data_IF_505579652258
#
_entry.id   IF_505579652258
#
_cell.length_a   1.000
_cell.length_b   1.000
_cell.length_c   1.000
_cell.angle_alpha   90.00
_cell.angle_beta   90.00
_cell.angle_gamma   90.00
#
_symmetry.space_group_name_H-M   'P 1'
#
loop_
_entity.id
_entity.type
_entity.pdbx_description
1 polymer ?
#
# COMPACT_ATOMS: atom_id res chain seq x y z
N UNK A 1 11.09 -10.75 -20.26
CA UNK A 1 9.66 -10.72 -20.34
C UNK A 1 9.68 -8.95 -20.15
N UNK A 2 9.52 -8.55 -21.41
CA UNK A 2 9.41 -7.16 -21.04
C UNK A 2 7.84 -6.88 -21.29
N UNK A 3 7.44 -6.47 -19.41
CA UNK A 3 6.49 -5.63 -19.05
C UNK A 3 5.68 -4.93 -20.46
N UNK A 4 4.54 -4.95 -20.44
CA UNK A 4 3.50 -4.43 -21.45
C UNK A 4 3.31 -3.25 -21.16
N UNK A 5 3.95 -2.03 -20.80
CA UNK A 5 3.72 -0.17 -20.37
C UNK A 5 1.96 -0.05 -21.20
N UNK A 6 1.46 -0.03 -19.77
CA UNK A 6 0.43 0.36 -21.01
C UNK A 6 0.08 2.00 -20.69
N UNK A 7 -0.14 2.87 -21.20
CA UNK A 7 0.50 4.80 -21.75
C UNK A 7 -0.59 4.92 -20.87
N UNK A 8 -1.69 4.42 -20.97
CA UNK A 8 -2.89 5.32 -20.38
C UNK A 8 -2.90 5.32 -18.88
N UNK A 9 -2.19 4.30 -18.00
CA UNK A 9 -2.35 4.09 -17.00
C UNK A 9 -0.99 5.58 -16.32
N UNK A 10 0.13 5.36 -16.77
CA UNK A 10 0.50 6.75 -17.04
C UNK A 10 0.45 7.61 -16.58
N UNK A 11 -0.87 7.89 -17.50
CA UNK A 11 -1.44 9.41 -17.57
C UNK A 11 -2.44 9.73 -16.29
N UNK A 12 -3.44 8.26 -15.76
CA UNK A 12 -3.85 8.63 -14.65
C UNK A 12 -3.33 8.80 -13.73
N UNK A 13 -1.57 8.32 -13.67
CA UNK A 13 -0.94 8.27 -12.54
C UNK A 13 -0.33 9.86 -12.69
N UNK A 14 0.12 10.63 -13.43
CA UNK A 14 0.23 12.01 -13.47
C UNK A 14 -0.84 12.86 -13.16
N UNK A 15 -2.32 12.79 -13.49
CA UNK A 15 -3.28 13.18 -13.38
C UNK A 15 -3.22 13.48 -11.58
N UNK A 16 -3.17 12.04 -11.03
CA UNK A 16 -3.17 11.91 -9.48
C UNK A 16 -1.75 12.63 -8.87
N UNK A 17 -0.77 12.76 -9.60
CA UNK A 17 0.46 13.50 -9.24
C UNK A 17 -0.02 14.90 -9.05
N UNK A 18 -0.28 15.15 -9.98
CA UNK A 18 -0.72 16.56 -10.11
C UNK A 18 -1.94 17.02 -9.15
N UNK A 19 -2.82 16.41 -9.04
CA UNK A 19 -3.48 17.31 -8.00
C UNK A 19 -2.81 16.57 -6.23
N UNK A 20 -2.45 15.83 -5.81
CA UNK A 20 -1.40 15.31 -4.53
C UNK A 20 -0.74 16.96 -4.38
N UNK A 21 0.10 17.33 -5.27
CA UNK A 21 1.09 18.66 -5.63
C UNK A 21 0.29 19.38 -5.58
N UNK A 22 -0.52 19.96 -6.40
CA UNK A 22 -1.80 21.19 -5.89
C UNK A 22 -2.15 21.16 -5.02
N UNK A 23 -2.60 20.50 -4.71
CA UNK A 23 -3.29 20.14 -2.97
C UNK A 23 -2.17 21.08 -2.19
N UNK A 24 -0.61 20.54 -1.92
CA UNK A 24 0.35 21.10 -1.04
C UNK A 24 0.70 22.32 -1.32
N UNK A 25 0.33 22.94 -2.67
CA UNK A 25 0.37 24.16 -2.51
C UNK A 25 -0.68 25.18 -2.44
N UNK A 26 -1.61 25.05 -2.73
CA UNK A 26 -2.97 25.42 -2.18
C UNK A 26 -3.48 25.25 -1.46
N UNK A 27 -3.31 24.66 -0.27
CA UNK A 27 -4.06 24.17 1.22
C UNK A 27 -5.62 23.87 1.18
N UNK A 28 -5.80 24.82 0.08
CA UNK A 28 -7.60 24.72 0.27
C UNK A 28 -8.42 23.39 -1.00
N UNK A 29 -7.23 22.69 -1.07
CA UNK A 29 -7.92 21.64 -2.65
C UNK A 29 -8.60 20.15 -1.73
N UNK A 30 -9.87 20.30 -2.01
CA UNK A 30 -10.40 18.57 -1.41
C UNK A 30 -10.17 17.58 -2.08
N UNK A 31 -8.60 17.95 -2.98
CA UNK A 31 -8.42 16.44 -4.56
C UNK A 31 -7.47 16.01 -3.50
N UNK A 32 -6.39 16.60 -2.86
CA UNK A 32 -5.39 15.48 -2.10
C UNK A 32 -5.27 14.11 -1.54
N UNK A 33 -6.50 13.84 -1.08
CA UNK A 33 -6.61 12.41 -0.53
C UNK A 33 -7.00 11.79 -1.93
N UNK A 34 -7.88 12.17 -2.80
CA UNK A 34 -8.52 11.81 -3.88
C UNK A 34 -7.14 10.92 -4.64
N UNK A 35 -6.29 11.84 -4.90
CA UNK A 35 -5.00 11.84 -5.76
C UNK A 35 -4.02 10.57 -5.35
N UNK A 36 -4.17 10.11 -3.76
CA UNK A 36 -3.86 9.06 -3.68
C UNK A 36 -4.09 7.73 -3.11
N UNK A 37 -5.67 7.81 -2.94
CA UNK A 37 -6.67 7.16 -3.36
C UNK A 37 -6.33 6.36 -4.86
N UNK A 38 -6.15 7.22 -5.65
CA UNK A 38 -6.46 6.64 -7.56
C UNK A 38 -4.81 5.48 -7.54
N UNK A 39 -3.57 6.48 -6.47
CA UNK A 39 -2.20 5.35 -6.79
C UNK A 39 -2.42 3.84 -5.79
N UNK A 40 -3.39 4.15 -4.75
CA UNK A 40 -3.51 2.58 -4.32
C UNK A 40 -3.97 1.49 -4.82
N UNK A 41 -5.06 2.10 -5.29
CA UNK A 41 -6.50 1.27 -6.36
C UNK A 41 -5.27 0.55 -7.36
N UNK A 42 -4.81 1.58 -8.14
CA UNK A 42 -3.92 1.47 -9.24
C UNK A 42 -3.05 0.58 -8.72
N UNK A 43 -2.04 0.16 -8.01
CA UNK A 43 -1.36 -0.56 -7.47
C UNK A 43 -1.63 -1.97 -6.97
N UNK A 44 -3.22 -2.11 -6.60
CA UNK A 44 -3.88 -3.00 -6.03
C UNK A 44 -4.31 -3.70 -7.57
N UNK A 45 -4.66 -2.57 -8.50
CA UNK A 45 -5.40 -3.21 -9.78
C UNK A 45 -4.18 -4.06 -11.00
N UNK A 46 -3.27 -3.03 -10.82
CA UNK A 46 -1.97 -4.05 -11.80
C UNK A 46 -1.25 -5.46 -11.20
N UNK A 47 -1.38 -5.06 -9.57
CA UNK A 47 -0.84 -6.90 -8.98
C UNK A 47 -1.96 -7.33 -9.00
N UNK A 48 -3.31 -7.37 -9.38
CA UNK A 48 -4.44 -8.59 -9.59
C UNK A 48 -4.28 -9.10 -10.95
N UNK A 49 -4.31 -7.92 -11.81
CA UNK A 49 -3.97 -8.06 -12.96
C UNK A 49 -2.91 -9.15 -13.64
N UNK A 50 -1.51 -8.79 -12.81
CA UNK A 50 -0.34 -9.24 -13.38
C UNK A 50 -0.80 -10.79 -12.45
N UNK A 51 -1.12 -11.41 -11.37
CA UNK A 51 -0.81 -11.92 -10.02
C UNK A 51 -2.23 -13.25 -10.31
N UNK A 52 -3.27 -12.01 -11.09
CA UNK A 52 -4.53 -12.98 -10.87
C UNK A 52 -4.46 -14.82 -11.02
N UNK A 53 -4.09 -14.80 -12.36
CA UNK A 53 -3.88 -16.23 -13.15
C UNK A 53 -2.87 -17.20 -12.82
N UNK A 54 -1.86 -16.64 -11.59
CA UNK A 54 -0.41 -16.57 -11.21
C UNK A 54 -0.25 -16.56 -9.69
N UNK A 55 -1.65 -16.96 -9.33
CA UNK A 55 -2.01 -16.87 -7.39
C UNK A 55 -1.07 -18.34 -6.90
N UNK A 56 -0.47 -19.00 -7.21
CA UNK A 56 0.28 -19.72 -6.98
C UNK A 56 2.15 -19.43 -6.96
N UNK A 57 1.94 -18.64 -7.78
CA UNK A 57 3.62 -18.18 -7.48
C UNK A 57 3.35 -16.81 -6.62
N UNK A 58 2.76 -16.98 -5.84
CA UNK A 58 2.24 -15.30 -4.84
C UNK A 58 3.38 -16.84 -3.45
N UNK A 59 3.90 -15.54 -2.33
CA UNK A 59 5.06 -16.10 -1.43
C UNK A 59 3.88 -16.91 -0.39
N UNK A 60 4.66 -17.93 0.01
CA UNK A 60 3.06 -18.21 1.42
C UNK A 60 3.66 -17.97 2.46
N UNK A 61 5.10 -18.41 3.10
CA UNK A 61 5.61 -17.93 4.22
C UNK A 61 5.46 -16.44 4.92
N UNK A 62 5.41 -16.21 5.70
CA UNK A 62 5.68 -14.31 6.49
C UNK A 62 6.91 -13.96 6.02
N UNK A 63 7.42 -14.60 5.69
CA UNK A 63 9.00 -14.02 5.72
C UNK A 63 9.35 -13.92 4.12
N UNK A 64 8.92 -14.79 3.14
CA UNK A 64 8.86 -14.58 2.30
C UNK A 64 7.34 -13.40 1.31
N UNK A 65 6.30 -13.18 2.54
CA UNK A 65 5.85 -11.91 2.20
C UNK A 65 6.59 -10.18 2.47
N UNK A 66 7.25 -10.38 3.45
CA UNK A 66 7.72 -9.76 4.34
C UNK A 66 9.05 -9.15 3.15
N UNK A 67 9.50 -9.85 2.45
CA UNK A 67 10.80 -9.76 1.19
C UNK A 67 9.93 -9.33 0.07
N UNK A 68 8.54 -9.93 -0.32
CA UNK A 68 8.11 -9.60 -1.16
C UNK A 68 7.86 -7.68 -1.21
N UNK A 69 7.18 -7.74 0.05
CA UNK A 69 6.74 -6.58 0.25
C UNK A 69 8.38 -5.53 0.32
N UNK A 70 8.95 -5.69 0.99
CA UNK A 70 10.19 -5.05 1.05
C UNK A 70 10.81 -4.92 -0.94
N UNK A 71 10.31 -5.60 -1.62
CA UNK A 71 11.23 -5.86 -3.41
C UNK A 71 10.24 -4.82 -3.74
N UNK A 72 9.20 -4.34 -3.36
CA UNK A 72 8.50 -3.30 -4.31
C UNK A 72 8.51 -2.14 -3.94
N UNK A 73 9.10 -1.38 -2.39
CA UNK A 73 9.28 -0.23 -2.16
C UNK A 73 10.65 0.21 -2.42
N UNK A 74 11.64 -0.96 -2.26
CA UNK A 74 13.43 -0.74 -2.00
C UNK A 74 13.82 0.10 -2.59
N UNK A 75 13.07 1.20 -4.34
CA UNK A 75 13.50 2.07 -4.66
C UNK A 75 12.99 3.22 -3.78
N UNK A 76 12.45 3.51 -2.99
CA UNK A 76 11.62 4.56 -2.23
C UNK A 76 12.16 4.66 -0.96
N UNK A 77 12.57 3.24 -0.53
CA UNK A 77 13.28 3.15 0.88
C UNK A 77 14.37 4.10 1.19
N UNK A 78 15.42 4.44 0.02
CA UNK A 78 16.59 5.10 0.69
C UNK A 78 16.33 6.95 0.77
N UNK A 79 15.32 6.93 0.35
CA UNK A 79 14.52 8.37 0.07
C UNK A 79 13.65 8.79 1.47
N UNK A 80 13.53 8.04 1.77
CA UNK A 80 12.99 7.54 2.99
C UNK A 80 13.61 7.86 4.17
N UNK A 81 14.95 7.22 3.97
CA UNK A 81 15.71 7.21 5.23
C UNK A 81 16.54 8.47 5.00
N UNK A 82 16.72 9.16 4.54
CA UNK A 82 17.26 10.74 3.85
C UNK A 82 16.38 11.76 4.77
N UNK A 83 15.39 11.46 4.18
CA UNK A 83 13.82 12.51 5.11
C UNK A 83 13.76 12.18 6.46
N UNK A 84 13.79 11.02 7.06
CA UNK A 84 13.77 10.44 8.27
C UNK A 84 14.98 11.44 8.85
N UNK A 85 16.20 11.18 8.40
CA UNK A 85 17.37 11.56 9.19
C UNK A 85 17.52 13.13 9.28
N UNK A 86 17.00 14.16 7.92
CA UNK A 86 16.21 15.26 7.95
C UNK A 86 15.72 15.63 8.95
N UNK A 87 14.01 15.10 8.87
CA UNK A 87 13.53 15.26 9.88
C UNK A 87 13.44 15.14 11.46
N UNK A 88 14.47 14.32 11.54
CA UNK A 88 14.85 14.17 13.02
C UNK A 88 15.52 14.85 13.38
N UNK A 89 16.85 15.28 13.01
CA UNK A 89 17.66 16.62 12.94
C UNK A 89 16.92 18.18 13.28
N UNK A 90 15.86 18.43 12.54
CA UNK A 90 14.70 19.19 12.19
C UNK A 90 14.17 19.28 13.68
N UNK A 91 13.64 18.23 13.88
CA UNK A 91 12.97 18.25 15.47
C UNK A 91 13.84 18.33 16.44
N UNK A 92 15.11 17.31 16.55
CA UNK A 92 15.82 17.19 17.77
C UNK A 92 16.27 19.37 17.77
N UNK A 93 16.64 20.40 16.79
CA UNK A 93 17.23 21.33 16.67
C UNK A 93 15.73 21.94 17.47
N UNK A 94 14.33 22.06 17.00
CA UNK A 94 13.33 22.83 17.71
C UNK A 94 12.93 22.81 18.75
N UNK A 95 12.93 21.10 19.57
CA UNK A 95 12.75 21.00 20.93
C UNK A 95 13.66 20.65 21.51
N UNK A 96 15.36 21.08 21.45
CA UNK A 96 15.84 20.57 21.97
C UNK A 96 16.00 19.66 24.07
N UNK A 97 15.18 21.32 24.26
CA UNK A 97 14.99 20.88 25.69
C UNK A 97 13.51 20.11 26.42
N UNK A 98 12.91 19.66 25.32
CA UNK A 98 12.01 18.77 25.56
C UNK A 98 12.06 17.42 25.33
N UNK A 99 13.32 17.10 24.75
CA UNK A 99 13.69 15.70 24.62
C UNK A 99 13.75 14.69 25.31
N UNK A 100 12.82 13.59 25.28
CA UNK A 100 12.85 12.91 26.12
C UNK A 100 13.86 11.64 25.29
N UNK A 101 14.88 11.46 25.49
CA UNK A 101 15.83 10.67 24.41
C UNK A 101 15.51 8.47 24.72
N UNK A 102 14.67 8.19 25.23
CA UNK A 102 14.40 7.07 24.90
C UNK A 102 12.85 7.02 24.35
N UNK A 103 12.24 8.03 24.48
CA UNK A 103 11.48 8.39 23.48
C UNK A 103 11.09 8.43 22.16
N UNK A 104 12.15 9.43 21.98
CA UNK A 104 12.27 9.94 20.68
C UNK A 104 13.85 8.44 19.84
N UNK A 105 14.46 8.35 20.32
CA UNK A 105 14.63 6.80 20.15
C UNK A 105 13.27 5.61 19.57
N UNK A 106 12.65 5.39 20.46
CA UNK A 106 12.09 4.58 19.57
C UNK A 106 10.50 4.82 18.59
N UNK A 107 11.02 6.10 18.69
CA UNK A 107 9.69 6.87 17.29
C UNK A 107 10.71 6.72 15.82
N UNK A 108 11.69 7.17 16.26
CA UNK A 108 12.80 6.94 15.35
C UNK A 108 12.72 5.63 14.80
N UNK A 109 13.44 4.54 15.58
CA UNK A 109 12.83 3.71 15.34
C UNK A 109 11.54 2.86 14.57
N UNK A 110 10.23 3.29 15.20
CA UNK A 110 8.83 2.88 14.84
C UNK A 110 9.18 3.37 12.84
N UNK A 111 9.27 5.19 12.97
CA UNK A 111 9.60 5.18 11.77
C UNK A 111 10.26 4.64 10.58
N UNK A 112 11.22 4.43 11.42
CA UNK A 112 12.98 3.95 10.42
C UNK A 112 11.59 1.97 10.20
N UNK A 113 11.47 1.47 10.52
CA UNK A 113 10.58 0.30 10.42
C UNK A 113 9.70 0.61 9.84
N UNK A 114 8.44 1.49 9.56
CA UNK A 114 7.17 1.93 8.94
C UNK A 114 5.90 1.59 9.77
N UNK A 115 6.32 1.02 10.63
CA UNK A 115 5.55 0.63 11.97
C UNK A 115 4.60 1.57 12.81
N UNK A 116 5.03 2.96 12.80
CA UNK A 116 4.69 4.29 13.80
C UNK A 116 3.01 4.29 13.25
N UNK A 117 2.81 4.16 12.31
CA UNK A 117 1.62 4.83 11.78
C UNK A 117 0.37 3.70 12.20
N UNK A 118 0.49 2.29 12.66
CA UNK A 118 -0.15 1.32 13.15
C UNK A 118 -0.43 1.56 14.31
N UNK A 119 -0.52 2.15 15.31
CA UNK A 119 -0.63 2.86 16.66
C UNK A 119 -1.72 4.24 16.53
N UNK A 120 -2.96 3.81 16.88
CA UNK A 120 -3.65 4.84 16.66
C UNK A 120 -3.59 6.02 18.32
N UNK A 121 -2.22 6.41 18.42
CA UNK A 121 -1.89 7.25 18.81
C UNK A 121 -1.14 8.51 18.77
N UNK A 122 -1.67 9.80 18.89
CA UNK A 122 -0.77 11.10 18.66
C UNK A 122 0.21 11.26 19.07
N UNK A 123 0.69 10.65 20.19
CA UNK A 123 2.42 11.11 20.82
C UNK A 123 2.87 10.33 20.41
N UNK A 124 2.29 9.24 19.07
CA UNK A 124 3.53 8.59 18.57
C UNK A 124 3.49 9.01 16.81
N UNK A 125 2.00 9.19 16.55
CA UNK A 125 1.70 9.82 15.17
C UNK A 125 2.91 10.95 14.73
N UNK A 126 3.60 10.33 13.53
CA UNK A 126 4.51 11.20 12.68
C UNK A 126 4.98 12.07 13.08
N UNK A 127 5.99 12.29 14.05
CA UNK A 127 6.57 13.74 14.09
C UNK A 127 7.45 14.06 13.45
N UNK A 128 8.27 12.84 12.63
CA UNK A 128 9.16 13.18 11.99
C UNK A 128 8.74 13.11 10.41
N UNK A 129 8.29 12.70 9.43
CA UNK A 129 8.24 12.69 8.39
C UNK A 129 6.37 12.28 8.21
N UNK A 130 5.39 13.37 7.60
CA UNK A 130 4.41 13.01 7.28
C UNK A 130 3.99 12.29 6.20
N UNK A 131 4.93 12.44 5.52
CA UNK A 131 4.45 10.95 4.32
C UNK A 131 4.83 9.41 4.71
N UNK A 132 4.87 9.06 5.53
CA UNK A 132 5.67 8.30 6.00
C UNK A 132 4.76 6.91 5.88
N UNK A 133 3.80 7.18 6.54
CA UNK A 133 2.00 6.90 6.52
C UNK A 133 1.67 6.08 5.26
N UNK A 134 2.28 6.35 4.23
CA UNK A 134 1.92 6.06 2.59
C UNK A 134 2.40 5.41 2.41
N UNK A 135 3.91 4.94 2.99
CA UNK A 135 4.96 4.05 2.65
C UNK A 135 4.86 2.46 3.50
N UNK A 136 3.96 3.11 4.85
CA UNK A 136 3.56 2.17 6.29
C UNK A 136 2.30 1.33 5.22
N UNK A 137 1.58 1.55 4.71
CA UNK A 137 -0.39 1.29 4.02
C UNK A 137 0.78 0.47 3.11
N UNK A 138 1.56 0.67 1.92
CA UNK A 138 1.87 0.01 1.12
C UNK A 138 2.62 -1.02 1.25
N UNK A 139 3.91 -1.18 2.08
CA UNK A 139 4.54 -2.03 3.12
C UNK A 139 3.11 -3.19 3.58
N UNK A 140 2.15 -2.20 4.22
CA UNK A 140 1.08 -3.75 4.97
C UNK A 140 0.25 -4.21 3.69
N UNK A 141 -0.06 -3.43 2.66
CA UNK A 141 -0.91 -3.71 1.39
C UNK A 141 -0.49 -4.65 0.65
N UNK A 142 1.07 -4.70 0.50
CA UNK A 142 1.93 -5.64 -0.12
C UNK A 142 2.07 -6.96 0.31
N UNK A 143 2.35 -6.84 1.74
CA UNK A 143 2.09 -7.83 3.14
C UNK A 143 0.92 -8.83 2.59
N UNK A 144 -0.32 -7.77 2.65
CA UNK A 144 -1.78 -8.65 2.77
C UNK A 144 -2.45 -9.32 1.56
N UNK A 145 -1.46 -8.55 0.17
CA UNK A 145 -1.92 -8.45 -1.04
C UNK A 145 -1.77 -10.21 -1.42
N UNK A 146 -0.96 -11.49 -1.13
CA UNK A 146 -0.70 -12.53 -1.26
C UNK A 146 -2.33 -13.14 -0.68
N UNK A 147 -2.37 -12.98 0.33
CA UNK A 147 -3.43 -13.51 1.20
C UNK A 147 -4.66 -13.24 0.20
N UNK A 148 -5.04 -11.59 0.11
CA UNK A 148 -6.33 -11.47 -0.53
C UNK A 148 -6.94 -11.83 -1.79
N UNK A 149 -5.40 -11.99 -2.32
CA UNK A 149 -6.07 -12.66 -3.60
C UNK A 149 -6.04 -14.05 -3.75
N UNK A 150 -5.71 -14.90 -3.09
CA UNK A 150 -6.24 -16.12 -2.65
C UNK A 150 -7.61 -16.31 -2.25
N UNK A 151 -7.77 -15.51 -1.42
CA UNK A 151 -9.02 -15.70 -0.98
C UNK A 151 -10.13 -15.50 -2.33
N UNK A 152 -9.75 -14.58 -2.82
CA UNK A 152 -10.30 -13.47 -3.79
C UNK A 152 -10.58 -14.67 -4.71
N UNK A 153 -9.30 -15.36 -5.31
CA UNK A 153 -9.62 -16.68 -6.39
C UNK A 153 -10.19 -17.90 -5.76
N UNK A 154 -10.42 -18.29 -4.70
CA UNK A 154 -10.98 -19.23 -3.70
C UNK A 154 -12.50 -19.10 -3.64
N UNK A 155 -13.08 -17.87 -3.33
CA UNK A 155 -14.02 -17.44 -3.28
C UNK A 155 -14.82 -17.53 -4.93
N UNK A 156 -14.52 -16.76 -6.27
CA UNK A 156 -15.02 -16.31 -7.44
C UNK A 156 -14.68 -17.94 -8.10
N UNK A 157 -14.18 -19.33 -8.04
CA UNK A 157 -14.11 -20.41 -7.83
C UNK A 157 -15.04 -21.35 -7.36
N UNK A 158 -15.59 -20.62 -6.31
CA UNK A 158 -16.92 -21.11 -5.20
C UNK A 158 -18.31 -20.41 -6.09
N UNK A 159 -18.22 -19.47 -6.31
CA UNK A 159 -18.99 -18.63 -7.00
C UNK A 159 -19.64 -19.18 -8.39
N UNK A 160 -18.16 -19.37 -9.44
CA UNK A 160 -18.50 -19.97 -10.32
C UNK A 160 -19.45 -21.42 -10.44
N UNK A 161 -18.41 -22.36 -9.46
CA UNK A 161 -19.01 -23.76 -9.34
C UNK A 161 -20.65 -23.50 -8.67
N UNK A 162 -21.10 -22.60 -7.65
CA UNK A 162 -22.59 -22.38 -7.60
C UNK A 162 -23.04 -21.65 -8.71
N UNK A 163 -22.76 -21.07 -9.23
CA UNK A 163 -23.29 -20.50 -10.59
C UNK A 163 -23.56 -21.75 -11.42
N UNK A 164 -22.60 -22.99 -11.63
CA UNK A 164 -22.46 -24.33 -12.62
C UNK A 164 -23.50 -24.90 -12.27
N UNK A 165 -23.52 -24.76 -10.95
CA UNK A 165 -24.70 -26.06 -9.99
C UNK A 165 -25.70 -25.65 -10.63
N UNK A 166 -26.33 -24.27 -10.43
CA UNK A 166 -27.47 -23.81 -10.70
C UNK A 166 -27.48 -23.81 -12.38
N UNK A 167 -27.04 -23.83 -12.64
CA UNK A 167 -27.21 -23.60 -14.72
C UNK A 167 -27.31 -25.18 -14.99
N UNK A 168 -26.96 -26.03 -14.36
CA UNK A 168 -27.37 -27.54 -14.47
C UNK A 168 -28.59 -27.93 -13.91
N UNK A 169 -28.90 -27.46 -12.83
CA UNK A 169 -29.74 -27.86 -12.03
C UNK A 169 -31.32 -27.18 -13.07
N UNK A 170 -31.14 -25.99 -13.13
CA UNK A 170 -32.23 -25.14 -14.27
C UNK A 170 -32.23 -25.85 -15.39
N UNK A 171 -31.35 -26.40 -16.21
CA UNK A 171 -31.40 -27.67 -17.33
C UNK A 171 -31.86 -28.55 -17.47
N UNK A 172 -31.91 -29.00 -16.19
CA UNK A 172 -32.58 -30.49 -15.61
C UNK A 172 -33.88 -30.44 -15.46
N UNK A 173 -34.45 -29.41 -14.61
CA UNK A 173 -35.66 -28.52 -14.60
C UNK A 173 -36.93 -28.01 -15.66
N UNK A 174 -35.97 -28.00 -16.64
CA UNK A 174 -36.57 -27.25 -18.15
C UNK A 174 -36.62 -28.53 -19.05
N UNK A 175 -36.91 -29.37 -18.63
CA UNK A 175 -36.39 -30.90 -19.65
C UNK A 175 -38.02 -32.16 -19.43
N UNK A 176 -38.54 -31.79 -18.55
CA UNK A 176 -39.65 -31.95 -18.32
C UNK A 176 -40.84 -31.06 -18.66
#
# INVERSE_FOLDING_TARGET
>A
MTEKKIPSLQGVRAIAFLSIFLYHITVEGRWGPYGVSIFLVLSGFLMSYHYGSKCERLPRGIVSRLRYAYQKIKKLYPLHIVMLVFAAFANYISFRNEVVWGKFGLKFLLNLLLIDDWFPRNDIFSQFNIVTWYLSAMVFLYFLFPILIRLAVKISKKDCYYMRFLHISSWCVLRY
#
